data_IF_990527149964
#
_entry.id   IF_990527149964
#
_cell.length_a   1.000
_cell.length_b   1.000
_cell.length_c   1.000
_cell.angle_alpha   90.00
_cell.angle_beta   90.00
_cell.angle_gamma   90.00
#
_symmetry.space_group_name_H-M   'P 1'
#
loop_
_entity.id
_entity.type
_entity.pdbx_description
1 polymer ?
#
# COMPACT_ATOMS: atom_id res chain seq x y z
N UNK A 1 -5.97 17.83 -20.14
CA UNK A 1 -5.53 16.79 -18.76
C UNK A 1 -4.38 16.02 -19.02
N UNK A 2 -3.30 16.07 -18.16
CA UNK A 2 -2.09 15.54 -17.69
C UNK A 2 -2.46 13.97 -18.06
N UNK A 3 -1.46 13.54 -19.06
CA UNK A 3 -1.60 11.96 -18.63
C UNK A 3 -1.01 11.63 -17.63
N UNK A 4 -1.40 11.37 -16.42
CA UNK A 4 -0.36 11.49 -14.92
C UNK A 4 0.56 10.35 -15.29
N UNK A 5 0.12 8.99 -15.98
CA UNK A 5 1.31 8.17 -16.22
C UNK A 5 2.58 8.44 -16.90
N UNK A 6 2.56 9.61 -18.08
CA UNK A 6 3.65 9.90 -18.74
C UNK A 6 4.47 11.06 -17.86
N UNK A 7 3.77 11.32 -16.90
CA UNK A 7 4.78 12.69 -16.02
C UNK A 7 5.01 11.73 -14.85
N UNK A 8 4.53 10.81 -14.41
CA UNK A 8 5.43 9.83 -13.32
C UNK A 8 6.66 9.59 -14.22
N UNK A 9 6.54 8.93 -15.13
CA UNK A 9 7.35 8.19 -15.61
C UNK A 9 8.17 8.85 -16.21
N UNK A 10 7.90 10.20 -16.63
CA UNK A 10 8.85 11.31 -16.80
C UNK A 10 9.99 11.92 -15.38
N UNK A 11 9.16 11.71 -13.82
CA UNK A 11 9.74 11.46 -12.68
C UNK A 11 11.03 10.53 -12.60
N UNK A 12 10.16 9.01 -12.74
CA UNK A 12 11.17 8.06 -12.76
C UNK A 12 12.73 8.36 -13.31
N UNK A 13 12.21 9.40 -14.71
CA UNK A 13 13.63 9.57 -15.62
C UNK A 13 14.50 9.97 -14.86
N UNK A 14 13.59 11.16 -14.26
CA UNK A 14 14.59 12.43 -13.65
C UNK A 14 15.57 11.50 -12.65
N UNK A 15 14.85 11.17 -12.01
CA UNK A 15 15.35 10.32 -10.39
C UNK A 15 16.72 9.80 -10.86
N UNK A 16 16.41 9.00 -12.08
CA UNK A 16 17.33 8.09 -12.59
C UNK A 16 18.67 8.85 -12.73
N UNK A 17 18.00 10.04 -14.03
CA UNK A 17 18.88 10.81 -14.80
C UNK A 17 20.05 11.68 -13.74
N UNK A 18 19.37 12.19 -12.49
CA UNK A 18 19.50 13.29 -11.73
C UNK A 18 20.58 12.78 -10.25
N UNK A 19 19.90 11.76 -9.96
CA UNK A 19 20.47 11.23 -8.97
C UNK A 19 20.71 9.79 -8.86
N UNK A 20 20.99 9.31 -10.08
CA UNK A 20 21.90 7.24 -10.21
C UNK A 20 20.52 6.69 -9.31
N UNK A 21 19.50 6.95 -9.22
CA UNK A 21 18.50 5.99 -8.90
C UNK A 21 17.66 4.48 -9.65
N UNK A 22 18.38 3.74 -9.54
CA UNK A 22 18.55 2.79 -10.38
C UNK A 22 16.88 1.69 -9.89
N UNK A 23 16.19 1.97 -8.69
CA UNK A 23 15.28 1.30 -8.17
C UNK A 23 14.49 1.74 -7.45
N UNK A 24 13.49 1.79 -7.76
CA UNK A 24 12.42 1.99 -6.87
C UNK A 24 11.43 1.52 -5.71
N UNK A 25 11.45 1.67 -4.34
CA UNK A 25 10.57 0.48 -3.42
C UNK A 25 9.27 0.90 -2.89
N UNK A 26 8.10 0.06 -3.41
CA UNK A 26 6.84 0.62 -2.92
C UNK A 26 6.21 -0.31 -2.25
N UNK A 27 5.25 0.28 -1.80
CA UNK A 27 4.28 -0.56 -0.94
C UNK A 27 3.11 -1.46 -0.98
N UNK A 28 3.24 -1.72 -2.41
CA UNK A 28 2.05 -1.70 -3.29
C UNK A 28 1.75 -3.48 -2.74
N UNK A 29 0.80 -3.50 -2.37
CA UNK A 29 0.63 -4.97 -1.58
C UNK A 29 -0.47 -6.02 -2.75
N UNK A 30 -1.03 -5.45 -3.75
CA UNK A 30 -2.08 -6.18 -4.48
C UNK A 30 -2.24 -5.46 -5.55
N UNK A 31 -3.26 -5.94 -6.82
CA UNK A 31 -4.08 -5.08 -7.87
C UNK A 31 -4.91 -4.40 -7.40
N UNK A 32 -5.10 -2.69 -8.42
CA UNK A 32 -6.10 -2.38 -7.62
C UNK A 32 -6.98 -2.72 -8.91
N UNK A 33 -8.27 -2.03 -8.66
CA UNK A 33 -9.42 -2.39 -9.06
C UNK A 33 -9.42 -3.52 -10.85
N UNK A 34 -9.66 -3.23 -11.84
CA UNK A 34 -9.50 -3.94 -12.98
C UNK A 34 -7.99 -4.29 -13.67
N UNK A 35 -6.83 -3.32 -13.22
CA UNK A 35 -5.64 -3.54 -13.83
C UNK A 35 -4.89 -5.21 -13.68
N UNK A 36 -4.15 -5.52 -14.68
CA UNK A 36 -4.08 -6.60 -14.84
C UNK A 36 -2.70 -6.90 -14.41
N UNK A 37 -2.10 -5.74 -14.51
CA UNK A 37 -0.67 -5.43 -13.83
C UNK A 37 -0.50 -4.62 -13.05
N UNK A 38 0.70 -4.34 -11.97
CA UNK A 38 1.07 -3.61 -11.38
C UNK A 38 1.08 -2.29 -11.76
N UNK A 39 0.73 -1.19 -11.44
CA UNK A 39 0.87 0.12 -11.79
C UNK A 39 2.51 0.50 -12.00
N UNK A 40 3.11 0.37 -11.14
CA UNK A 40 3.90 1.16 -10.60
C UNK A 40 5.36 -0.09 -11.61
N UNK A 41 5.05 -1.02 -11.62
CA UNK A 41 5.89 -2.07 -12.55
C UNK A 41 5.70 -1.45 -14.27
N UNK A 42 4.71 -1.05 -14.38
CA UNK A 42 4.47 -0.54 -15.84
C UNK A 42 5.57 0.68 -16.53
N UNK A 43 5.34 1.92 -15.23
CA UNK A 43 5.65 3.22 -15.17
C UNK A 43 7.27 2.80 -14.90
N UNK A 44 7.68 1.51 -14.43
CA UNK A 44 9.62 0.98 -13.83
C UNK A 44 9.86 1.05 -15.58
N UNK A 45 9.12 -0.24 -15.99
CA UNK A 45 9.65 -0.64 -17.42
C UNK A 45 9.88 0.46 -18.30
N UNK A 46 8.60 1.60 -18.81
CA UNK A 46 8.75 2.52 -19.21
C UNK A 46 9.66 3.49 -19.21
N UNK A 47 10.24 3.60 -17.95
CA UNK A 47 11.36 4.40 -17.20
C UNK A 47 12.74 4.27 -17.21
N UNK A 48 13.14 2.55 -17.74
CA UNK A 48 13.74 2.10 -17.12
C UNK A 48 14.58 2.23 -15.84
N UNK A 49 13.62 1.97 -14.98
CA UNK A 49 13.71 2.05 -13.38
C UNK A 49 13.52 1.03 -13.09
N UNK A 50 14.09 0.10 -12.04
CA UNK A 50 13.78 -1.29 -11.47
C UNK A 50 12.74 -0.62 -10.51
N UNK A 51 11.69 -1.53 -10.62
CA UNK A 51 10.80 -1.41 -9.29
C UNK A 51 10.94 -2.66 -8.37
N UNK A 52 10.92 -2.30 -6.95
CA UNK A 52 10.99 -3.64 -6.12
C UNK A 52 9.58 -3.77 -5.08
N UNK A 53 8.59 -4.93 -4.97
CA UNK A 53 7.51 -4.56 -4.08
C UNK A 53 7.55 -5.64 -3.03
N UNK A 54 8.52 -5.31 -2.04
CA UNK A 54 8.84 -6.52 -1.03
C UNK A 54 6.97 -6.80 -0.17
N UNK A 55 5.72 -6.10 -0.53
CA UNK A 55 4.84 -6.68 0.38
C UNK A 55 4.00 -7.01 -0.77
N UNK A 56 4.51 -7.53 -2.38
CA UNK A 56 3.57 -8.04 -3.05
C UNK A 56 2.91 -9.32 -3.00
N UNK A 57 1.54 -9.57 -3.03
CA UNK A 57 1.20 -10.98 -2.65
C UNK A 57 1.51 -11.29 -1.27
N UNK A 58 1.83 -10.42 -0.54
CA UNK A 58 2.59 -11.24 0.75
C UNK A 58 1.08 -11.20 1.74
N UNK A 59 1.24 -12.00 3.05
CA UNK A 59 0.47 -12.50 3.90
C UNK A 59 -0.02 -11.40 4.67
N UNK A 60 -1.08 -10.72 4.19
CA UNK A 60 -1.40 -9.03 5.02
C UNK A 60 -2.06 -9.25 6.64
N UNK A 61 -2.18 -10.18 7.13
CA UNK A 61 -2.06 -10.17 8.55
C UNK A 61 -0.22 -10.27 8.95
N UNK A 62 0.21 -11.58 8.40
CA UNK A 62 1.68 -11.17 8.95
C UNK A 62 2.66 -9.93 8.99
N UNK A 63 2.54 -9.34 7.70
CA UNK A 63 2.88 -7.89 8.00
C UNK A 63 2.03 -6.73 8.86
N UNK A 64 0.94 -7.14 9.07
CA UNK A 64 0.32 -6.17 10.12
C UNK A 64 0.53 -6.48 11.63
N UNK A 65 0.96 -7.95 11.96
CA UNK A 65 1.87 -8.47 13.48
C UNK A 65 3.39 -8.26 13.33
N UNK A 66 4.20 -8.31 11.77
CA UNK A 66 5.28 -7.44 12.13
C UNK A 66 5.26 -6.42 12.06
N UNK A 67 4.18 -4.87 11.90
CA UNK A 67 4.12 -3.77 12.10
C UNK A 67 4.57 -3.66 13.66
N UNK A 68 3.26 -4.26 14.87
CA UNK A 68 3.36 -4.14 15.18
C UNK A 68 4.60 -4.86 16.50
N UNK A 69 5.45 -6.09 15.98
CA UNK A 69 6.41 -6.48 16.69
C UNK A 69 7.55 -5.71 16.81
N UNK A 70 7.87 -4.87 15.39
CA UNK A 70 8.83 -3.90 15.24
C UNK A 70 8.60 -2.23 16.46
N UNK A 71 7.35 -2.28 16.80
CA UNK A 71 6.94 -1.30 17.61
C UNK A 71 6.71 -0.12 16.69
N UNK A 72 6.29 -0.22 15.56
CA UNK A 72 5.82 0.93 14.23
C UNK A 72 4.70 1.50 15.17
N UNK A 73 4.77 2.45 15.35
CA UNK A 73 3.28 3.19 15.89
C UNK A 73 2.65 4.02 14.94
N UNK A 74 1.09 3.19 14.56
CA UNK A 74 0.34 3.06 13.35
C UNK A 74 -0.93 4.07 13.97
N UNK A 75 -1.84 5.16 13.21
CA UNK A 75 -2.84 5.03 13.69
C UNK A 75 -3.90 5.16 12.16
N UNK A 76 -5.51 5.06 12.45
CA UNK A 76 -6.37 4.91 11.38
C UNK A 76 -6.98 6.50 11.05
N UNK A 77 -6.49 7.00 10.22
CA UNK A 77 -6.19 8.45 9.84
C UNK A 77 -8.00 8.83 8.75
N UNK A 78 -8.09 7.43 8.52
CA UNK A 78 -9.36 7.48 7.61
C UNK A 78 -9.89 5.90 7.82
N UNK A 79 -11.30 5.71 7.49
CA UNK A 79 -11.72 4.66 7.93
C UNK A 79 -12.68 4.62 6.41
N UNK A 80 -13.48 3.37 6.09
CA UNK A 80 -14.73 3.07 5.48
C UNK A 80 -15.64 2.34 5.94
N UNK A 81 -16.84 3.65 6.29
CA UNK A 81 -17.99 2.90 6.25
C UNK A 81 -18.60 2.06 5.56
N UNK A 82 -19.66 0.76 5.87
CA UNK A 82 -20.01 0.65 7.44
C UNK A 82 -19.24 0.21 7.90
N UNK A 83 -18.22 -0.55 7.84
CA UNK A 83 -17.56 -1.74 8.81
C UNK A 83 -16.67 -1.08 9.71
N UNK A 84 -16.28 0.20 9.59
CA UNK A 84 -15.65 1.34 10.98
C UNK A 84 -16.62 2.33 10.80
N UNK A 85 -16.43 2.86 12.27
CA UNK A 85 -17.52 4.07 12.87
C UNK A 85 -15.77 4.92 12.92
N UNK A 86 -16.65 6.45 13.75
CA UNK A 86 -15.94 7.19 13.56
C UNK A 86 -14.69 7.20 15.09
N UNK A 87 -15.07 6.14 15.81
CA UNK A 87 -14.31 5.61 16.93
C UNK A 87 -12.93 4.94 16.58
N UNK A 88 -12.88 4.77 15.49
CA UNK A 88 -11.58 4.09 14.49
C UNK A 88 -10.55 5.66 14.28
N UNK A 89 -10.95 6.67 14.01
CA UNK A 89 -9.86 7.74 13.42
C UNK A 89 -9.54 8.51 14.60
N UNK A 90 -8.31 7.88 14.35
CA UNK A 90 -7.03 8.65 15.57
C UNK A 90 -6.92 7.67 16.50
N UNK A 91 -7.17 6.00 16.73
CA UNK A 91 -6.99 4.99 16.90
C UNK A 91 -5.76 4.37 16.90
N UNK A 92 -4.68 3.94 17.60
CA UNK A 92 -3.39 3.12 17.47
C UNK A 92 -3.96 1.71 17.04
N UNK A 93 -3.27 1.22 15.89
CA UNK A 93 -3.21 -0.09 15.33
C UNK A 93 -2.48 -0.85 16.44
N UNK A 94 -2.96 -1.98 17.40
CA UNK A 94 -2.37 -2.74 18.85
C UNK A 94 -3.50 -3.85 18.11
N UNK A 95 -2.81 -4.70 19.27
CA UNK A 95 -3.32 -6.22 18.97
C UNK A 95 -4.95 -5.84 19.46
N UNK A 96 -5.41 -5.38 20.25
CA UNK A 96 -7.01 -5.28 20.01
C UNK A 96 -7.13 -5.03 18.97
N UNK A 97 -6.52 -3.62 18.41
CA UNK A 97 -7.55 -3.56 17.62
C UNK A 97 -7.16 -4.40 15.96
N UNK A 98 -6.21 -4.95 16.19
CA UNK A 98 -5.95 -6.22 14.57
C UNK A 98 -7.27 -7.26 15.04
N UNK A 99 -7.70 -7.71 16.61
CA UNK A 99 -8.07 -9.00 16.56
C UNK A 99 -9.78 -8.39 16.52
N UNK A 100 -10.01 -7.08 16.28
CA UNK A 100 -11.37 -7.05 16.43
C UNK A 100 -11.61 -6.42 14.86
N UNK A 101 -10.46 -5.89 13.91
CA UNK A 101 -10.42 -6.03 12.40
C UNK A 101 -10.52 -7.44 11.87
N UNK A 102 -10.01 -8.55 12.26
CA UNK A 102 -9.85 -9.74 12.00
C UNK A 102 -11.42 -10.49 11.96
N UNK A 103 -12.02 -9.89 13.43
CA UNK A 103 -13.53 -10.68 13.38
C UNK A 103 -14.87 -9.78 12.22
N UNK A 104 -14.25 -8.64 11.82
CA UNK A 104 -15.00 -7.78 10.63
C UNK A 104 -14.50 -8.49 9.37
N UNK A 105 -13.89 -9.02 9.28
CA UNK A 105 -13.01 -9.82 8.23
C UNK A 105 -13.95 -10.48 7.73
N UNK A 106 -14.42 -11.25 8.55
CA UNK A 106 -15.19 -12.88 8.97
C UNK A 106 -16.61 -12.25 8.60
N UNK A 107 -16.91 -10.57 8.75
CA UNK A 107 -17.86 -10.16 8.22
C UNK A 107 -17.69 -9.30 6.93
N UNK A 108 -16.54 -9.64 5.83
CA UNK A 108 -16.97 -9.11 4.41
C UNK A 108 -15.45 -7.86 4.42
N UNK A 109 -14.70 -7.65 5.42
CA UNK A 109 -13.80 -6.57 5.71
C UNK A 109 -12.64 -6.91 4.60
N UNK A 110 -12.12 -6.51 4.24
CA UNK A 110 -10.67 -6.77 3.66
C UNK A 110 -9.09 -5.99 4.63
N UNK A 111 -8.34 -7.02 4.81
CA UNK A 111 -7.29 -6.79 5.66
C UNK A 111 -6.52 -5.90 4.74
N UNK A 112 -5.88 -4.72 4.70
CA UNK A 112 -5.01 -3.91 3.98
C UNK A 112 -6.06 -3.03 3.34
N UNK A 113 -7.11 -2.41 3.60
CA UNK A 113 -7.91 -1.22 2.92
C UNK A 113 -7.82 -1.50 1.34
N UNK A 114 -7.15 -1.88 0.52
CA UNK A 114 -7.04 -2.09 -0.94
C UNK A 114 -8.45 -2.83 -1.10
N UNK A 115 -9.98 -1.93 -1.17
CA UNK A 115 -10.95 -2.16 -2.02
C UNK A 115 -12.20 -1.28 -1.23
#
# INVERSE_FOLDING_TARGET
GSDYKADYVSGLRNLRAEHGIETVVTGDMDLVGTMKRNWMEECGEEAGTGVWLPLWQSDRLKNLEQILTEGISVVYSCVKTPHFDQSWIGRPLDRAALAEMQAKVEGGLHLGGEK
#
